data_IF_038699744295
#
_entry.id   IF_038699744295
#
_cell.length_a   1.000
_cell.length_b   1.000
_cell.length_c   1.000
_cell.angle_alpha   90.00
_cell.angle_beta   90.00
_cell.angle_gamma   90.00
#
_symmetry.space_group_name_H-M   'P 1'
#
loop_
_entity.id
_entity.type
_entity.pdbx_description
1 polymer ?
#
# COMPACT_ATOMS: atom_id res chain seq x y z
N UNK A 1 -22.82 1.91 -10.62
CA UNK A 1 -21.89 2.42 -9.98
C UNK A 1 -21.86 2.60 -8.77
N UNK A 2 -21.15 1.73 -7.74
CA UNK A 2 -21.06 2.06 -6.25
C UNK A 2 -20.36 3.25 -5.88
N UNK A 3 -19.23 3.45 -6.73
CA UNK A 3 -18.48 4.43 -6.67
C UNK A 3 -18.60 6.13 -6.48
N UNK A 4 -19.41 5.90 -7.15
CA UNK A 4 -20.88 7.44 -6.90
C UNK A 4 -21.26 7.62 -6.01
N UNK A 5 -21.25 6.96 -4.97
CA UNK A 5 -22.28 7.12 -3.55
C UNK A 5 -21.24 7.26 -2.34
N UNK A 6 -20.10 6.68 -2.92
CA UNK A 6 -18.83 7.10 -1.56
C UNK A 6 -18.58 8.41 -1.19
N UNK A 7 -18.50 9.01 -0.68
CA UNK A 7 -17.72 10.36 -0.16
C UNK A 7 -16.15 10.36 -0.41
N UNK A 8 -15.89 11.08 -1.66
CA UNK A 8 -14.45 11.11 -1.80
C UNK A 8 -13.89 11.96 -0.89
N UNK A 9 -12.05 11.87 -0.44
CA UNK A 9 -11.67 12.43 0.37
C UNK A 9 -10.40 12.41 -0.27
N UNK A 10 -9.83 13.67 -0.53
CA UNK A 10 -8.24 14.12 -1.20
C UNK A 10 -7.32 13.48 -0.02
N UNK A 11 -6.31 12.90 -0.55
CA UNK A 11 -5.00 12.50 0.26
C UNK A 11 -3.89 13.29 -0.78
N UNK A 12 -2.83 12.36 -0.30
CA UNK A 12 -1.65 12.99 -0.80
C UNK A 12 -0.67 11.29 -0.74
N UNK A 13 -0.49 11.21 -1.93
CA UNK A 13 0.32 10.18 -2.55
C UNK A 13 2.27 10.59 -2.29
N UNK A 14 3.00 9.59 -2.25
CA UNK A 14 4.37 9.79 -2.65
C UNK A 14 4.15 9.85 -4.32
N UNK A 15 5.27 10.95 -4.61
CA UNK A 15 5.53 10.63 -6.06
C UNK A 15 6.77 10.42 -6.30
N UNK A 16 6.50 10.04 -7.39
CA UNK A 16 7.91 9.93 -8.37
C UNK A 16 9.26 10.83 -8.17
N UNK A 17 8.65 11.89 -8.02
CA UNK A 17 9.95 13.10 -7.63
C UNK A 17 10.18 12.92 -5.95
N UNK A 18 9.31 12.73 -5.24
CA UNK A 18 9.81 12.54 -3.83
C UNK A 18 10.58 11.86 -3.72
N UNK A 19 10.59 10.68 -4.37
CA UNK A 19 11.23 9.37 -4.36
C UNK A 19 12.48 9.69 -4.79
N UNK A 20 12.39 10.16 -5.86
CA UNK A 20 14.24 10.29 -6.57
C UNK A 20 14.32 11.94 -5.50
N UNK A 21 14.15 12.55 -5.27
CA UNK A 21 15.00 13.58 -4.20
C UNK A 21 15.40 13.15 -2.88
N UNK A 22 14.97 11.89 -2.19
CA UNK A 22 15.23 10.74 -1.23
C UNK A 22 15.99 10.09 -1.55
N UNK A 23 16.51 10.06 -2.48
CA UNK A 23 17.87 8.70 -3.30
C UNK A 23 19.10 9.36 -2.83
N UNK A 24 20.20 9.08 -2.17
CA UNK A 24 21.43 9.19 -2.31
C UNK A 24 22.34 8.96 -3.24
N UNK A 25 23.34 9.30 -3.21
CA UNK A 25 24.74 8.79 -4.72
C UNK A 25 24.91 7.50 -3.76
N UNK A 26 24.74 6.60 -4.48
CA UNK A 26 25.43 5.05 -4.19
C UNK A 26 24.40 3.99 -3.67
N UNK A 27 23.15 4.62 -3.44
CA UNK A 27 22.17 3.76 -2.54
C UNK A 27 22.08 2.74 -3.72
N UNK A 28 21.43 1.28 -3.04
CA UNK A 28 21.30 -0.12 -3.66
C UNK A 28 19.36 0.36 -3.12
N UNK A 29 18.88 0.30 -4.48
CA UNK A 29 17.13 0.26 -3.91
C UNK A 29 17.19 -1.52 -4.14
N UNK A 30 15.81 -1.67 -3.18
CA UNK A 30 15.32 -2.91 -2.83
C UNK A 30 14.18 -2.82 -2.69
N UNK A 31 13.22 -3.31 -4.38
CA UNK A 31 11.78 -3.03 -3.93
C UNK A 31 11.11 -4.59 -3.54
N UNK A 32 10.17 -4.54 -2.17
CA UNK A 32 9.44 -5.19 -1.82
C UNK A 32 7.84 -4.87 -2.39
N UNK A 33 7.44 -6.14 -2.96
CA UNK A 33 6.29 -5.67 -4.22
C UNK A 33 4.99 -6.87 -2.54
N UNK A 34 3.87 -6.13 -2.83
CA UNK A 34 3.37 -6.47 -1.89
C UNK A 34 1.98 -7.25 -2.87
N UNK A 35 1.76 -8.76 -2.70
CA UNK A 35 1.29 -9.60 -3.70
C UNK A 35 -0.10 -9.23 -3.09
N UNK A 36 -1.14 -9.03 -4.12
CA UNK A 36 -2.68 -8.57 -3.54
C UNK A 36 -3.03 -7.48 -2.50
N UNK A 37 -2.35 -6.61 -2.71
CA UNK A 37 -1.75 -5.95 -1.54
C UNK A 37 -3.33 -4.91 -1.08
N UNK A 38 -4.40 -4.90 -1.89
CA UNK A 38 -5.65 -4.33 -1.19
C UNK A 38 -6.88 -5.56 -0.24
N UNK A 39 -6.19 -7.00 -0.94
CA UNK A 39 -6.77 -7.69 -0.16
C UNK A 39 -6.76 -8.22 1.07
N UNK A 40 -5.03 -7.71 1.43
CA UNK A 40 -4.99 -7.64 3.32
C UNK A 40 -6.25 -6.61 4.06
N UNK A 41 -6.74 -5.59 3.21
CA UNK A 41 -7.23 -4.58 4.68
C UNK A 41 -8.41 -5.24 4.60
N UNK A 42 -9.11 -6.19 5.79
CA UNK A 42 -10.63 -6.01 5.75
C UNK A 42 -11.25 -5.36 5.81
N UNK A 43 -12.62 -5.67 5.42
CA UNK A 43 -13.94 -4.47 5.16
C UNK A 43 -14.18 -4.98 6.37
N UNK A 44 -15.16 -3.57 6.63
CA UNK A 44 -15.88 -3.82 7.84
C UNK A 44 -16.67 -4.85 7.96
N UNK A 45 -17.65 -5.93 8.29
CA UNK A 45 -18.63 -6.72 8.06
C UNK A 45 -20.11 -6.07 7.55
N UNK A 46 -20.18 -4.58 7.96
CA UNK A 46 -21.89 -3.94 8.15
C UNK A 46 -21.36 -3.78 6.58
N UNK A 47 -20.43 -3.74 5.95
CA UNK A 47 -20.50 -3.29 4.11
C UNK A 47 -20.33 -4.22 3.70
N UNK A 48 -20.18 -5.26 3.81
CA UNK A 48 -20.05 -6.30 2.69
C UNK A 48 -21.31 -6.84 1.75
N UNK A 49 -22.77 -6.12 2.47
CA UNK A 49 -23.75 -6.03 1.38
C UNK A 49 -23.17 -4.75 0.12
N UNK A 50 -22.49 -3.70 0.25
CA UNK A 50 -22.76 -3.04 -0.54
C UNK A 50 -21.23 -3.35 -1.85
N UNK A 51 -20.55 -4.58 -1.29
CA UNK A 51 -19.41 -5.12 -2.01
C UNK A 51 -20.24 -6.73 -2.95
N UNK A 52 -21.06 -6.38 -2.91
CA UNK A 52 -21.64 -7.90 -3.71
C UNK A 52 -21.87 -7.68 -5.46
N UNK A 53 -21.30 -9.04 -5.44
CA UNK A 53 -21.33 -9.38 -7.07
C UNK A 53 -22.00 -10.68 -7.31
N UNK A 54 -22.37 -10.82 -8.93
CA UNK A 54 -22.88 -12.12 -9.03
C UNK A 54 -21.94 -12.96 -10.08
N UNK A 55 -22.50 -14.16 -10.18
CA UNK A 55 -21.28 -15.15 -10.77
C UNK A 55 -22.33 -16.16 -10.90
N UNK A 56 -22.46 -16.73 -11.66
CA UNK A 56 -23.10 -18.24 -12.31
C UNK A 56 -24.30 -17.91 -11.43
N UNK A 57 -25.51 -16.96 -11.29
CA UNK A 57 -26.35 -16.80 -10.53
C UNK A 57 -26.05 -16.92 -8.78
N UNK A 58 -24.82 -17.50 -8.50
CA UNK A 58 -24.68 -16.75 -7.62
C UNK A 58 -24.12 -15.37 -7.02
N UNK A 59 -24.19 -15.01 -5.37
CA UNK A 59 -24.52 -14.15 -5.25
C UNK A 59 -23.02 -13.84 -4.47
N UNK A 60 -21.71 -13.35 -4.12
CA UNK A 60 -20.32 -13.36 -3.14
C UNK A 60 -20.53 -12.14 -3.07
N UNK A 61 -19.90 -12.06 -1.58
CA UNK A 61 -19.24 -10.69 -1.15
C UNK A 61 -17.66 -10.55 -0.91
N UNK A 62 -17.48 -9.53 -1.15
CA UNK A 62 -15.67 -9.05 -0.54
C UNK A 62 -15.75 -8.85 0.36
N UNK A 63 -15.05 -9.39 1.54
CA UNK A 63 -14.59 -9.20 2.68
C UNK A 63 -13.73 -8.22 3.00
N UNK A 64 -12.57 -8.51 1.94
CA UNK A 64 -11.62 -7.55 1.85
C UNK A 64 -11.69 -6.55 1.07
N UNK A 65 -11.00 -5.66 0.89
CA UNK A 65 -10.58 -4.67 0.26
C UNK A 65 -10.65 -4.27 -1.38
N UNK A 66 -11.69 -4.66 -1.86
CA UNK A 66 -11.55 -5.39 -3.46
C UNK A 66 -11.22 -4.03 -4.28
N UNK A 67 -10.13 -4.46 -5.42
CA UNK A 67 -10.05 -3.56 -6.67
C UNK A 67 -10.88 -2.68 -7.39
N UNK A 68 -10.71 -1.76 -7.92
CA UNK A 68 -11.99 -0.71 -8.57
C UNK A 68 -12.75 0.10 -7.68
N UNK A 69 -12.63 0.35 -6.21
CA UNK A 69 -13.73 0.82 -5.12
C UNK A 69 -12.15 2.05 -5.25
N UNK A 70 -13.02 3.31 -5.53
CA UNK A 70 -12.82 4.35 -5.17
C UNK A 70 -12.09 4.93 -3.90
N UNK A 71 -12.22 4.37 -2.74
CA UNK A 71 -11.56 4.74 -1.63
C UNK A 71 -10.17 3.89 -1.51
N UNK A 72 -9.96 2.67 -2.10
CA UNK A 72 -9.07 1.56 -1.73
C UNK A 72 -7.48 2.47 -1.71
N UNK A 73 -7.28 3.13 -2.74
CA UNK A 73 -5.89 3.52 -2.73
C UNK A 73 -5.83 4.47 -1.94
N UNK A 74 -6.66 5.43 -1.65
CA UNK A 74 -6.58 6.65 0.21
C UNK A 74 -6.48 5.03 1.03
N UNK A 75 -7.18 4.34 1.37
CA UNK A 75 -7.21 3.74 2.56
C UNK A 75 -6.03 2.95 2.56
N UNK A 76 -5.38 2.37 1.57
CA UNK A 76 -4.23 1.47 1.56
C UNK A 76 -2.91 2.59 1.68
N UNK A 77 -3.11 4.06 1.55
CA UNK A 77 -1.80 5.11 1.84
C UNK A 77 -1.69 5.25 2.89
N UNK A 78 -3.53 5.62 3.45
CA UNK A 78 -3.12 5.54 5.26
C UNK A 78 -2.46 4.34 5.95
N UNK A 79 -2.63 2.90 5.37
CA UNK A 79 -2.14 1.80 6.37
C UNK A 79 -0.59 2.26 5.99
N UNK A 80 -0.10 2.23 4.56
CA UNK A 80 1.45 2.26 4.29
C UNK A 80 1.91 3.85 4.77
N UNK A 81 1.07 4.94 5.23
CA UNK A 81 1.73 6.02 6.13
C UNK A 81 1.70 5.42 7.68
N UNK A 82 0.88 4.29 8.08
CA UNK A 82 1.07 3.96 9.52
C UNK A 82 2.49 2.99 9.91
N UNK A 83 2.75 2.25 8.77
CA UNK A 83 4.05 1.31 8.56
C UNK A 83 5.47 2.11 8.52
N UNK A 84 5.15 3.28 8.03
CA UNK A 84 6.61 4.12 7.36
C UNK A 84 6.83 4.48 8.83
N UNK A 85 5.21 5.01 9.16
CA UNK A 85 5.89 5.58 11.05
C UNK A 85 6.31 5.31 12.09
N UNK A 86 5.73 3.38 11.68
CA UNK A 86 6.37 2.46 12.52
C UNK A 86 7.58 2.55 12.30
N UNK A 87 8.18 2.06 10.91
CA UNK A 87 9.93 1.66 10.82
C UNK A 87 10.32 3.02 11.46
N UNK A 88 9.88 4.57 11.34
CA UNK A 88 10.91 5.70 10.94
C UNK A 88 11.71 5.70 12.50
N UNK A 89 11.93 4.87 13.63
CA UNK A 89 12.92 4.86 14.67
C UNK A 89 13.94 3.98 14.71
N UNK A 90 13.76 2.85 13.68
CA UNK A 90 15.11 2.06 12.96
C UNK A 90 15.96 3.00 12.10
N UNK A 91 17.36 2.57 11.74
CA UNK A 91 18.07 2.91 10.87
C UNK A 91 17.36 2.77 9.24
N UNK A 92 16.50 1.81 9.00
CA UNK A 92 15.92 1.86 7.25
C UNK A 92 15.37 2.75 6.89
N UNK A 93 15.98 3.45 5.57
CA UNK A 93 15.56 4.34 4.94
C UNK A 93 14.08 3.69 4.25
N UNK A 94 13.26 3.98 3.91
CA UNK A 94 11.93 3.39 3.11
C UNK A 94 11.13 4.59 2.85
N UNK A 95 10.86 4.10 1.41
CA UNK A 95 10.03 5.15 0.61
C UNK A 95 8.33 4.34 0.27
N UNK A 96 7.53 4.84 0.31
CA UNK A 96 6.13 3.90 -0.30
C UNK A 96 5.69 4.49 -1.48
N UNK A 97 5.77 3.81 -2.39
CA UNK A 97 5.12 4.21 -3.54
C UNK A 97 3.77 2.73 -4.34
N UNK A 98 2.41 3.38 -4.40
CA UNK A 98 1.31 2.52 -4.62
C UNK A 98 1.46 0.85 -3.62
N UNK A 99 1.15 -0.26 -4.40
CA UNK A 99 1.96 -1.60 -3.70
C UNK A 99 3.34 -1.90 -3.61
N UNK A 100 4.17 -1.13 -3.68
CA UNK A 100 5.42 -1.27 -3.58
C UNK A 100 5.77 -0.56 -2.66
N UNK A 101 7.32 -1.59 -1.78
CA UNK A 101 7.81 -0.44 -0.91
C UNK A 101 9.14 -0.27 -1.08
N UNK A 102 10.31 0.35 -1.01
CA UNK A 102 11.28 0.72 -1.79
C UNK A 102 12.21 1.12 -0.21
N UNK A 103 13.45 0.28 -0.39
CA UNK A 103 14.02 0.45 0.53
C UNK A 103 15.37 0.99 0.11
N UNK A 104 16.04 1.86 0.97
CA UNK A 104 17.26 2.62 0.39
C UNK A 104 18.18 2.55 1.10
N UNK A 105 19.66 1.88 0.69
CA UNK A 105 20.64 1.24 1.81
C UNK A 105 21.60 1.48 1.68
N UNK A 106 22.72 2.19 2.08
CA UNK A 106 23.71 2.57 1.15
C UNK A 106 25.28 1.47 0.72
N UNK A 107 24.74 0.42 0.71
CA UNK A 107 25.54 -0.51 0.31
C UNK A 107 24.30 -2.25 0.19
N UNK A 108 24.88 -3.03 -0.96
CA UNK A 108 24.51 -4.45 -1.27
C UNK A 108 24.86 -4.95 0.29
N UNK A 109 25.49 -4.97 1.09
CA UNK A 109 25.71 -5.51 2.14
C UNK A 109 24.97 -5.25 2.97
N UNK A 110 24.44 -3.90 3.35
CA UNK A 110 23.39 -3.44 4.60
C UNK A 110 21.79 -3.64 3.82
N UNK A 111 21.63 -3.52 2.17
CA UNK A 111 20.07 -4.03 1.58
C UNK A 111 19.79 -5.73 1.86
N UNK A 112 21.08 -6.32 2.18
CA UNK A 112 21.06 -7.45 2.45
C UNK A 112 19.94 -7.86 3.94
N UNK A 113 20.85 -7.17 5.03
CA UNK A 113 20.26 -6.83 6.35
C UNK A 113 18.87 -6.00 5.88
N UNK A 114 18.77 -5.04 5.75
CA UNK A 114 17.41 -4.56 5.88
C UNK A 114 16.40 -5.08 5.29
N UNK A 115 16.22 -5.76 4.33
CA UNK A 115 15.57 -6.82 3.70
C UNK A 115 15.23 -8.17 4.48
N UNK A 116 16.49 -8.40 5.33
CA UNK A 116 15.89 -9.69 6.03
C UNK A 116 15.53 -9.38 7.63
N UNK A 117 15.55 -7.94 7.89
CA UNK A 117 15.15 -6.87 8.95
C UNK A 117 13.55 -6.39 9.13
N UNK A 118 12.85 -6.22 8.13
CA UNK A 118 11.80 -6.16 7.45
C UNK A 118 10.71 -6.95 7.75
#
# INVERSE_FOLDING_TARGET
DLNRFLVYRKFKMTTLQSILLSIRWGDVLTSIDLTEAYLHIPIRPSHYKFLRFCYNDQHYEYVALPFGLASAPRTFTKVLAALAAFIRDTPIRLQCYLDDILLLSPSSSQANIDTQST
#
